data_IF_479914592486
#
_entry.id   IF_479914592486
#
_cell.length_a   1.000
_cell.length_b   1.000
_cell.length_c   1.000
_cell.angle_alpha   90.00
_cell.angle_beta   90.00
_cell.angle_gamma   90.00
#
_symmetry.space_group_name_H-M   'P 1'
#
loop_
_entity.id
_entity.type
_entity.pdbx_description
1 polymer ?
#
# COMPACT_ATOMS: atom_id res chain seq x y z
N UNK A 1 20.00 6.82 -2.14
CA UNK A 1 19.22 5.77 -2.58
C UNK A 1 17.77 5.38 -2.08
N UNK A 2 16.41 5.51 -2.17
CA UNK A 2 15.35 5.05 -1.94
C UNK A 2 15.45 3.45 -1.44
N UNK A 3 15.92 3.25 -0.06
CA UNK A 3 15.79 1.68 0.55
C UNK A 3 14.17 1.51 0.80
N UNK A 4 13.29 1.45 0.03
CA UNK A 4 11.96 1.11 -0.56
C UNK A 4 12.06 -0.42 -1.20
N UNK A 5 11.15 -1.43 -0.88
CA UNK A 5 11.38 -2.23 -1.49
C UNK A 5 9.69 -2.25 -2.79
N UNK A 6 9.61 -3.38 -3.52
CA UNK A 6 8.18 -3.69 -4.20
C UNK A 6 7.09 -2.78 -3.71
N UNK A 7 6.60 -2.84 -2.19
CA UNK A 7 5.63 -2.41 -2.30
C UNK A 7 6.00 -0.70 -2.00
N UNK A 8 7.23 -0.27 -1.58
CA UNK A 8 7.24 0.91 -1.39
C UNK A 8 7.63 2.13 -2.31
N UNK A 9 7.84 1.21 -3.09
CA UNK A 9 7.82 2.08 -4.75
C UNK A 9 6.71 1.77 -5.23
N UNK A 10 5.75 1.38 -5.64
CA UNK A 10 4.56 0.47 -5.76
C UNK A 10 3.12 1.80 -5.44
N UNK A 11 3.73 1.88 -3.47
CA UNK A 11 2.96 3.04 -2.96
C UNK A 11 3.33 4.15 -3.56
N UNK A 12 4.71 4.54 -3.78
CA UNK A 12 5.09 5.57 -4.21
C UNK A 12 4.18 6.34 -5.12
N UNK A 13 4.51 5.83 -6.74
CA UNK A 13 4.01 5.74 -7.82
C UNK A 13 2.48 5.91 -7.47
N UNK A 14 1.58 5.12 -6.87
CA UNK A 14 0.32 5.48 -7.27
C UNK A 14 -0.53 6.75 -6.05
N UNK A 15 0.68 6.78 -5.03
CA UNK A 15 0.27 8.16 -4.07
C UNK A 15 0.69 9.13 -4.83
N UNK A 16 1.67 9.44 -5.73
CA UNK A 16 1.98 10.55 -6.53
C UNK A 16 0.88 11.09 -8.03
N UNK A 17 0.49 9.71 -8.09
CA UNK A 17 -0.46 9.56 -9.41
C UNK A 17 -2.28 10.33 -8.65
N UNK A 18 -2.54 9.71 -7.65
CA UNK A 18 -3.67 9.07 -7.39
C UNK A 18 -4.35 10.13 -5.93
N UNK A 19 -3.47 10.75 -5.07
CA UNK A 19 -3.33 11.38 -3.68
C UNK A 19 -1.62 12.71 -3.94
N UNK A 20 -1.73 13.45 -4.58
CA UNK A 20 -1.19 14.50 -4.97
C UNK A 20 -0.85 15.32 -3.26
N UNK A 21 -2.00 15.68 -2.96
CA UNK A 21 -2.15 16.78 -1.76
C UNK A 21 -1.61 15.96 -1.18
N UNK A 22 -2.00 14.57 -0.52
CA UNK A 22 -1.23 13.82 0.60
C UNK A 22 0.32 13.73 0.23
N UNK A 23 0.68 13.48 -1.14
CA UNK A 23 2.56 13.45 -0.64
C UNK A 23 2.77 14.57 -1.07
N UNK A 24 2.53 15.67 -1.20
CA UNK A 24 2.45 17.18 -1.40
C UNK A 24 3.09 17.59 0.16
N UNK A 25 1.72 17.30 0.89
CA UNK A 25 1.67 17.46 2.36
C UNK A 25 3.08 16.43 2.92
N UNK A 26 3.23 15.37 3.05
CA UNK A 26 4.52 14.47 3.58
C UNK A 26 5.79 14.61 3.06
N UNK A 27 5.52 15.24 1.73
CA UNK A 27 6.64 15.76 1.14
C UNK A 27 7.19 17.68 1.95
N UNK A 28 6.27 18.36 2.42
CA UNK A 28 6.62 19.75 3.42
C UNK A 28 7.26 19.10 4.60
N UNK A 29 6.23 18.22 4.97
CA UNK A 29 6.88 17.46 6.83
C UNK A 29 7.82 16.83 6.99
N UNK A 30 8.23 16.00 5.44
CA UNK A 30 9.52 15.47 5.40
C UNK A 30 9.95 13.99 6.21
N UNK A 31 8.07 13.56 5.57
CA UNK A 31 7.93 12.64 6.14
C UNK A 31 7.62 11.54 5.03
N UNK A 32 7.50 11.96 4.07
CA UNK A 32 6.78 11.14 2.80
C UNK A 32 8.02 9.36 2.53
N UNK A 33 9.30 9.74 2.77
CA UNK A 33 9.58 8.00 3.15
C UNK A 33 9.43 7.32 3.85
N UNK A 34 9.09 8.39 5.27
CA UNK A 34 8.64 7.51 6.66
C UNK A 34 7.47 7.14 6.66
N UNK A 35 6.27 7.41 5.61
CA UNK A 35 5.14 6.92 5.59
C UNK A 35 5.00 5.58 4.20
N UNK A 36 6.37 5.94 2.98
CA UNK A 36 6.11 4.69 2.40
C UNK A 36 6.91 3.41 2.87
N UNK A 37 7.73 3.51 3.52
CA UNK A 37 8.29 2.67 4.42
C UNK A 37 7.32 1.99 5.60
N UNK A 38 6.30 2.68 5.89
CA UNK A 38 5.28 2.10 7.39
C UNK A 38 4.69 1.53 6.33
N UNK A 39 4.05 1.52 4.97
CA UNK A 39 2.85 1.52 4.16
C UNK A 39 2.94 0.32 3.48
N UNK A 40 4.93 -0.27 3.48
CA UNK A 40 5.50 -1.21 2.95
C UNK A 40 5.57 -2.07 3.94
N UNK A 41 5.84 -1.67 5.38
CA UNK A 41 6.05 -2.37 6.15
C UNK A 41 4.61 -3.29 6.69
N UNK A 42 3.84 -2.59 6.98
CA UNK A 42 1.94 -2.79 7.19
C UNK A 42 1.57 -4.09 5.99
N UNK A 43 1.89 -3.68 4.83
CA UNK A 43 1.80 -4.13 3.73
C UNK A 43 2.48 -5.86 3.67
N UNK A 44 3.52 -5.50 3.90
CA UNK A 44 4.97 -7.18 4.64
C UNK A 44 3.93 -7.96 5.17
N UNK A 45 3.36 -7.15 6.24
CA UNK A 45 2.72 -7.58 7.63
C UNK A 45 1.67 -8.60 7.33
N UNK A 46 0.50 -8.09 7.14
CA UNK A 46 -0.26 -8.20 6.67
C UNK A 46 -0.32 -9.35 5.55
N UNK A 47 0.03 -9.13 4.48
CA UNK A 47 0.13 -10.40 3.07
C UNK A 47 0.83 -11.94 4.25
N UNK A 48 1.68 -11.48 4.95
CA UNK A 48 2.33 -13.21 5.51
C UNK A 48 1.50 -13.20 6.38
N UNK A 49 0.79 -12.32 7.30
CA UNK A 49 -0.31 -13.32 7.93
C UNK A 49 -1.26 -13.81 6.94
N UNK A 50 -1.91 -12.96 5.92
CA UNK A 50 -3.09 -13.16 5.49
C UNK A 50 -2.16 -14.65 4.04
N UNK A 51 -1.99 -14.93 3.89
CA UNK A 51 -1.27 -15.82 2.91
C UNK A 51 -0.84 -17.57 3.61
N UNK A 52 -0.47 -16.96 5.11
CA UNK A 52 -0.66 -18.37 5.95
C UNK A 52 -2.02 -19.00 6.37
N UNK A 53 -2.55 -17.79 6.72
CA UNK A 53 -4.12 -18.19 6.62
C UNK A 53 -4.75 -18.66 5.73
N UNK A 54 -4.79 -18.72 4.53
CA UNK A 54 -5.39 -19.04 3.45
C UNK A 54 -4.91 -20.00 2.91
N UNK A 55 -3.33 -20.18 2.63
CA UNK A 55 -3.00 -22.09 2.84
C UNK A 55 -3.09 -22.38 4.00
N UNK A 56 -3.75 -22.47 5.12
CA UNK A 56 -4.14 -23.15 6.00
C UNK A 56 -5.45 -23.96 5.26
N UNK A 57 -6.06 -22.85 4.77
CA UNK A 57 -7.72 -23.37 4.26
C UNK A 57 -7.33 -23.82 2.73
N UNK A 58 -6.32 -24.78 2.79
CA UNK A 58 -5.79 -25.38 1.09
C UNK A 58 -6.05 -24.65 -0.58
N UNK A 59 -5.71 -23.74 0.19
CA UNK A 59 -5.26 -22.28 -0.84
C UNK A 59 -3.90 -22.25 -1.67
N UNK A 60 -3.44 -22.75 -2.38
CA UNK A 60 -1.99 -22.37 -3.28
C UNK A 60 -1.44 -21.52 -2.58
N UNK A 61 0.13 -20.86 -2.66
CA UNK A 61 0.68 -20.32 -2.12
C UNK A 61 0.55 -18.89 -3.12
N UNK A 62 0.27 -19.46 -4.48
CA UNK A 62 -0.81 -18.27 -5.38
C UNK A 62 -1.68 -18.01 -5.24
N UNK A 63 -3.10 -18.38 -5.12
CA UNK A 63 -4.41 -18.10 -4.54
C UNK A 63 -4.45 -17.13 -3.45
N UNK A 64 -3.23 -17.60 -2.52
CA UNK A 64 -3.67 -17.11 -0.94
C UNK A 64 -2.89 -15.89 -0.94
N UNK A 65 -1.64 -15.72 -1.92
CA UNK A 65 -1.10 -14.13 -1.74
C UNK A 65 -2.16 -13.41 -2.85
N UNK A 66 -2.97 -13.79 -3.89
CA UNK A 66 -3.45 -12.53 -4.59
C UNK A 66 -4.49 -13.16 -4.10
N UNK A 67 -4.95 -13.48 -3.19
CA UNK A 67 -6.52 -12.93 -2.13
C UNK A 67 -6.02 -12.15 -0.79
N UNK A 68 -4.92 -12.26 -0.37
CA UNK A 68 -4.04 -11.50 0.63
C UNK A 68 -4.01 -10.09 -0.02
N UNK A 69 -3.24 -9.99 -1.12
CA UNK A 69 -3.21 -8.71 -2.02
C UNK A 69 -4.38 -8.05 -2.28
N UNK A 70 -5.80 -8.91 -2.66
CA UNK A 70 -6.96 -7.65 -3.08
C UNK A 70 -7.38 -7.43 -1.69
N UNK A 71 -7.76 -8.56 -0.49
CA UNK A 71 -7.89 -7.55 0.57
C UNK A 71 -6.92 -6.29 1.25
N UNK A 72 -5.96 -6.11 1.24
CA UNK A 72 -5.06 -5.09 1.67
C UNK A 72 -4.41 -3.83 0.54
N UNK A 73 -4.47 -4.16 -0.65
CA UNK A 73 -3.67 -3.38 -1.67
C UNK A 73 -4.35 -1.90 -1.46
N UNK A 74 -5.84 -1.92 -1.63
CA UNK A 74 -6.07 -0.48 -1.29
C UNK A 74 -5.91 0.16 0.16
N UNK A 75 -5.72 -0.43 1.52
CA UNK A 75 -5.16 0.21 2.37
C UNK A 75 -3.93 0.67 2.63
N UNK A 76 -3.33 0.26 2.18
CA UNK A 76 -1.81 0.31 2.60
C UNK A 76 -0.93 0.98 0.75
N UNK A 77 -1.17 0.27 0.05
CA UNK A 77 -0.72 0.59 -1.30
C UNK A 77 -1.37 1.64 -2.50
N UNK A 78 -2.43 1.00 -3.07
CA UNK A 78 -3.55 1.56 -3.83
C UNK A 78 -4.23 2.25 -3.18
N UNK A 79 -4.21 2.97 -2.33
CA UNK A 79 -5.28 3.95 -1.56
C UNK A 79 -6.28 4.57 -2.34
N UNK A 80 -7.38 4.55 -2.00
CA UNK A 80 -8.51 5.32 -3.16
C UNK A 80 -7.80 6.56 -3.06
N UNK A 81 -8.38 7.35 -4.48
CA UNK A 81 -8.07 8.71 -5.25
C UNK A 81 -8.45 9.87 -4.19
N UNK A 82 -7.95 10.95 -3.59
CA UNK A 82 -8.31 12.12 -2.63
C UNK A 82 -9.72 12.36 -3.08
N UNK A 83 -10.95 12.74 -2.79
CA UNK A 83 -12.29 12.88 -3.29
C UNK A 83 -11.80 13.87 -3.50
N UNK A 84 -12.39 14.61 -4.75
CA UNK A 84 -12.27 15.54 -5.42
C UNK A 84 -13.28 16.43 -4.59
N UNK A 85 -13.22 17.60 -4.19
CA UNK A 85 -14.04 18.56 -3.33
C UNK A 85 -14.83 18.65 -4.22
N UNK A 86 -16.05 18.34 -3.58
CA UNK A 86 -17.75 18.15 -4.29
C UNK A 86 -18.15 19.77 -5.02
N UNK A 87 -17.57 19.37 -6.25
CA UNK A 87 -18.28 20.91 -7.39
C UNK A 87 -19.63 21.28 -6.94
N UNK A 88 -19.74 22.46 -6.51
CA UNK A 88 -20.74 23.02 -5.92
C UNK A 88 -22.08 23.35 -7.08
#
# INVERSE_FOLDING_TARGET
MSDLTTYGLMAEKHWRQFRPRMVAELEAEGRLTAALREAERQTFREMTRLTREFTRRNMTPQQAHDQAWELIREKYILLPAEEAPPRD
#
